data_IF_937146554511
#
_entry.id   IF_937146554511
#
_cell.length_a   1.000
_cell.length_b   1.000
_cell.length_c   1.000
_cell.angle_alpha   90.00
_cell.angle_beta   90.00
_cell.angle_gamma   90.00
#
_symmetry.space_group_name_H-M   'P 1'
#
loop_
_entity.id
_entity.type
_entity.pdbx_description
1 polymer ?
#
# COMPACT_ATOMS: atom_id res chain seq x y z
N UNK A 1 -19.93 22.73 -8.75
CA UNK A 1 -18.48 21.60 -8.82
C UNK A 1 -19.45 20.18 -8.29
N UNK A 2 -19.71 19.14 -9.19
CA UNK A 2 -21.07 18.96 -8.90
C UNK A 2 -20.77 17.35 -9.65
N UNK A 3 -20.77 16.33 -8.64
CA UNK A 3 -21.22 14.93 -8.77
C UNK A 3 -19.70 14.30 -9.82
N UNK A 4 -18.91 14.35 -10.06
CA UNK A 4 -18.15 13.35 -10.61
C UNK A 4 -17.08 12.54 -10.05
N UNK A 5 -17.15 13.04 -8.42
CA UNK A 5 -16.40 12.11 -7.52
C UNK A 5 -17.09 10.82 -6.98
N UNK A 6 -18.72 11.10 -7.37
CA UNK A 6 -19.22 9.39 -6.74
C UNK A 6 -18.62 8.27 -7.68
N UNK A 7 -18.09 8.42 -8.70
CA UNK A 7 -17.92 7.21 -9.53
C UNK A 7 -16.80 6.12 -9.55
N UNK A 8 -15.58 6.80 -8.57
CA UNK A 8 -14.40 6.09 -8.64
C UNK A 8 -14.04 5.79 -7.06
N UNK A 9 -14.94 4.48 -7.53
CA UNK A 9 -14.44 3.66 -5.88
C UNK A 9 -13.00 3.33 -6.06
N UNK A 10 -12.01 4.30 -5.28
CA UNK A 10 -11.15 4.26 -5.19
C UNK A 10 -10.90 2.65 -3.72
N UNK A 11 -10.30 2.39 -4.04
CA UNK A 11 -9.86 0.45 -3.58
C UNK A 11 -8.14 0.42 -3.26
N UNK A 12 -8.04 0.41 -1.62
CA UNK A 12 -6.53 -0.05 -1.57
C UNK A 12 -7.17 -1.20 -0.31
N UNK A 13 -6.10 -2.11 -0.03
CA UNK A 13 -6.30 -3.05 0.88
C UNK A 13 -4.87 -3.10 1.57
N UNK A 14 -4.58 -3.05 2.73
CA UNK A 14 -3.70 -3.52 3.89
C UNK A 14 -3.54 -4.54 4.53
N UNK A 15 -2.67 -5.64 4.43
CA UNK A 15 -3.27 -7.22 4.69
C UNK A 15 -1.92 -7.92 5.33
N UNK A 16 -2.16 -7.79 6.89
CA UNK A 16 -1.05 -8.13 7.61
C UNK A 16 -0.82 -9.80 6.95
N UNK A 17 0.16 -10.68 7.20
CA UNK A 17 0.00 -12.14 6.95
C UNK A 17 1.80 -12.76 8.04
N UNK A 18 0.89 -13.57 8.99
CA UNK A 18 1.99 -14.15 9.70
C UNK A 18 2.42 -15.28 9.85
N UNK A 19 3.61 -15.71 8.78
CA UNK A 19 4.10 -16.97 9.09
C UNK A 19 3.73 -17.92 10.05
N UNK A 20 3.17 -19.42 9.73
CA UNK A 20 2.93 -19.79 11.55
C UNK A 20 3.94 -20.73 12.02
N UNK A 21 5.22 -21.14 11.44
CA UNK A 21 6.10 -21.65 11.25
C UNK A 21 7.34 -20.79 11.57
N UNK A 22 7.95 -19.97 10.84
CA UNK A 22 8.65 -19.07 10.62
C UNK A 22 8.44 -17.76 11.82
N UNK A 23 7.27 -17.09 12.01
CA UNK A 23 6.43 -16.56 12.77
C UNK A 23 7.07 -14.87 12.02
N UNK A 24 7.75 -14.93 10.55
CA UNK A 24 7.87 -13.88 9.62
C UNK A 24 6.47 -13.50 9.30
N UNK A 25 6.78 -11.82 9.34
CA UNK A 25 5.48 -10.92 9.43
C UNK A 25 5.73 -10.35 8.10
N UNK A 26 4.39 -10.38 7.19
CA UNK A 26 4.71 -9.64 5.81
C UNK A 26 3.41 -8.58 5.52
N UNK A 27 3.83 -7.73 4.98
CA UNK A 27 2.87 -6.99 4.63
C UNK A 27 2.45 -6.63 3.38
N UNK A 28 1.09 -7.30 2.99
CA UNK A 28 0.68 -7.12 1.30
C UNK A 28 -0.10 -5.90 1.35
N UNK A 29 0.08 -5.36 0.07
CA UNK A 29 -0.67 -4.18 -0.24
C UNK A 29 -1.37 -4.45 -1.71
N UNK A 30 -2.59 -4.40 -1.99
CA UNK A 30 -2.99 -3.84 -3.03
C UNK A 30 -3.67 -2.72 -3.66
N UNK A 31 -3.19 -2.17 -4.41
CA UNK A 31 -4.13 -0.90 -5.10
C UNK A 31 -4.02 -0.95 -6.70
N UNK A 32 -4.64 -0.10 -7.33
CA UNK A 32 -5.10 0.14 -8.47
C UNK A 32 -4.26 1.39 -9.44
N UNK A 33 -3.48 1.54 -10.29
CA UNK A 33 -2.80 2.55 -10.57
C UNK A 33 -2.92 2.07 -12.28
N UNK A 34 -3.28 3.47 -13.02
CA UNK A 34 -2.98 3.34 -14.69
C UNK A 34 -1.78 2.73 -14.74
N UNK A 35 -1.64 2.33 -15.97
CA UNK A 35 -0.40 1.32 -16.69
C UNK A 35 0.75 2.40 -17.11
N UNK A 36 0.65 3.61 -17.08
CA UNK A 36 1.55 4.73 -16.95
C UNK A 36 2.46 5.19 -15.35
N UNK A 37 1.41 5.02 -14.64
CA UNK A 37 1.15 5.19 -12.75
C UNK A 37 1.81 4.45 -12.24
N UNK A 38 2.08 3.05 -12.54
CA UNK A 38 2.24 1.71 -11.40
C UNK A 38 3.38 2.15 -11.49
N UNK A 39 4.75 2.67 -11.86
CA UNK A 39 5.69 2.95 -11.35
C UNK A 39 6.28 3.72 -10.02
N UNK A 40 5.22 5.27 -10.48
CA UNK A 40 4.72 6.08 -9.63
C UNK A 40 4.28 5.61 -8.29
N UNK A 41 3.28 4.84 -8.80
CA UNK A 41 1.96 4.36 -7.19
C UNK A 41 3.39 3.66 -5.95
N UNK A 42 4.24 2.75 -7.01
CA UNK A 42 4.90 1.94 -6.20
C UNK A 42 6.09 3.06 -5.61
N UNK A 43 6.76 3.98 -6.21
CA UNK A 43 7.52 4.52 -4.89
C UNK A 43 6.76 5.03 -3.78
N UNK A 44 5.99 5.94 -4.20
CA UNK A 44 4.63 6.14 -3.14
C UNK A 44 4.76 5.50 -1.96
N UNK A 45 4.33 4.06 -2.19
CA UNK A 45 4.71 2.65 -1.26
C UNK A 45 5.31 2.84 -0.90
N UNK A 46 6.67 2.34 -1.34
CA UNK A 46 7.85 1.89 -0.89
C UNK A 46 8.26 3.17 -0.12
N UNK A 47 8.25 4.58 0.20
CA UNK A 47 8.26 5.27 0.82
C UNK A 47 7.30 5.74 1.95
N UNK A 48 6.04 5.41 1.53
CA UNK A 48 5.17 5.31 2.88
C UNK A 48 5.45 4.21 3.57
N UNK A 49 6.28 3.05 3.15
CA UNK A 49 6.46 2.00 3.62
C UNK A 49 7.62 1.66 4.94
N UNK A 50 8.75 2.46 4.22
CA UNK A 50 9.91 3.09 4.68
C UNK A 50 9.44 3.71 5.62
N UNK A 51 8.85 4.90 5.63
CA UNK A 51 8.36 6.08 7.08
C UNK A 51 7.65 5.19 8.18
N UNK A 52 6.64 4.18 7.83
CA UNK A 52 5.86 3.23 8.45
C UNK A 52 7.21 2.19 9.59
N UNK A 53 8.18 1.89 8.70
CA UNK A 53 9.11 1.26 9.73
C UNK A 53 10.02 1.53 10.17
N UNK A 54 10.30 2.90 9.80
CA UNK A 54 11.31 3.63 10.74
C UNK A 54 9.95 4.56 12.16
N UNK A 55 8.85 4.73 11.65
CA UNK A 55 8.12 4.68 13.09
C UNK A 55 7.94 3.49 13.93
N UNK A 56 7.67 2.48 13.51
CA UNK A 56 8.35 1.20 14.09
C UNK A 56 9.38 1.19 15.11
N UNK A 57 10.53 1.39 14.47
CA UNK A 57 11.97 1.53 15.33
C UNK A 57 12.84 0.23 14.52
N UNK A 58 11.95 -0.87 13.57
CA UNK A 58 12.75 -1.55 12.46
C UNK A 58 13.25 -0.22 11.29
N UNK A 59 14.28 -0.58 11.37
CA UNK A 59 15.42 0.12 10.15
C UNK A 59 16.21 -0.88 9.74
#
# INVERSE_FOLDING_TARGET
LNDEEEGASCYFEIRIQVDEITKDVSLMITDFAEEDEIDEAKMLWENQISDLKHVLGSA
#
